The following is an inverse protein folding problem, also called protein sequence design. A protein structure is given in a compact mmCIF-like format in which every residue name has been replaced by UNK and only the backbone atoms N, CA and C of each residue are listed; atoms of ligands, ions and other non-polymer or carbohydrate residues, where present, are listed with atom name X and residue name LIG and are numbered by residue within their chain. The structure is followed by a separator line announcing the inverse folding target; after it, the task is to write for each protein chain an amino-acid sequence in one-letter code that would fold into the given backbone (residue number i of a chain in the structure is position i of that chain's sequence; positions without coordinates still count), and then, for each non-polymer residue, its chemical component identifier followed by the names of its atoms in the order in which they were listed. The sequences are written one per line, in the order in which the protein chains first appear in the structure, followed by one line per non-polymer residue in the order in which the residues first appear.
data_IF_978637263792
#
_entry.id   IF_978637263792
#
_cell.length_a   1.000
_cell.length_b   1.000
_cell.length_c   1.000
_cell.angle_alpha   90.00
_cell.angle_beta   90.00
_cell.angle_gamma   90.00
#
_symmetry.space_group_name_H-M   'P 1'
#
loop_
_entity.id
_entity.type
_entity.pdbx_description
1 polymer ?
#
# COMPACT_ATOMS: atom_id res chain seq x y z
N UNK A 1 2.00 60.87 -14.84
CA UNK A 1 0.84 59.55 -15.15
C UNK A 1 1.89 58.32 -15.64
N UNK A 2 2.94 58.40 -16.55
CA UNK A 2 3.74 57.01 -17.02
C UNK A 2 4.32 56.21 -15.98
N UNK A 3 4.95 57.16 -14.89
CA UNK A 3 5.16 56.15 -13.39
C UNK A 3 4.06 55.32 -12.65
N UNK A 4 3.20 55.98 -12.38
CA UNK A 4 1.90 55.15 -11.58
C UNK A 4 1.47 54.03 -12.52
N UNK A 5 1.37 54.13 -14.07
CA UNK A 5 0.92 53.28 -14.41
C UNK A 5 1.75 51.82 -14.92
N UNK A 6 3.08 52.51 -14.79
CA UNK A 6 4.05 51.18 -14.15
C UNK A 6 3.98 50.67 -13.34
N UNK A 7 3.51 50.91 -12.02
CA UNK A 7 3.64 50.45 -10.54
C UNK A 7 2.48 49.50 -10.77
N UNK A 8 1.13 50.20 -11.45
CA UNK A 8 0.19 49.21 -11.29
C UNK A 8 0.08 48.32 -12.31
N UNK A 9 0.97 48.16 -13.39
CA UNK A 9 1.57 46.64 -14.04
C UNK A 9 2.08 45.91 -13.41
N UNK A 10 3.08 46.55 -12.89
CA UNK A 10 4.21 45.43 -11.49
C UNK A 10 3.64 45.05 -10.43
N UNK A 11 2.61 45.61 -10.02
CA UNK A 11 2.03 45.00 -8.79
C UNK A 11 0.69 43.94 -9.41
N UNK A 12 0.29 44.10 -10.66
CA UNK A 12 -0.93 43.14 -11.06
C UNK A 12 0.05 42.13 -11.66
N UNK A 13 1.41 42.08 -12.16
CA UNK A 13 1.65 40.37 -12.73
C UNK A 13 2.75 39.95 -11.00
N UNK A 14 2.53 40.30 -10.41
CA UNK A 14 3.05 39.78 -9.08
C UNK A 14 1.59 39.44 -8.18
N UNK A 15 0.70 39.52 -8.67
CA UNK A 15 -0.60 38.95 -8.12
C UNK A 15 -0.65 38.21 -9.13
N UNK A 16 -0.23 38.34 -10.40
CA UNK A 16 -1.27 37.06 -10.96
C UNK A 16 -0.21 35.74 -10.49
N UNK A 17 1.17 35.95 -10.82
CA UNK A 17 2.14 34.74 -10.71
C UNK A 17 2.26 34.16 -9.50
N UNK A 18 1.16 34.93 -7.96
CA UNK A 18 1.52 33.98 -6.70
C UNK A 18 -0.27 33.31 -6.62
N UNK A 19 -1.10 33.45 -7.68
CA UNK A 19 -2.19 32.40 -8.09
C UNK A 19 -2.15 31.49 -8.70
N UNK A 20 -0.95 30.84 -9.27
CA UNK A 20 -0.80 29.70 -9.37
C UNK A 20 -0.47 28.34 -8.60
N UNK A 21 -0.02 29.00 -7.73
CA UNK A 21 1.09 27.99 -6.83
C UNK A 21 -0.38 27.01 -5.56
N UNK A 22 -1.18 27.31 -5.75
CA UNK A 22 -2.67 26.91 -4.59
C UNK A 22 -3.59 25.62 -5.60
N UNK A 23 -2.86 24.99 -6.46
CA UNK A 23 -3.70 24.16 -6.62
C UNK A 23 -3.03 22.32 -6.67
N UNK A 24 -2.68 22.77 -5.49
CA UNK A 24 -2.67 21.23 -4.96
C UNK A 24 -3.85 20.07 -4.49
N UNK A 25 -4.64 20.44 -5.58
CA UNK A 25 -5.32 19.30 -5.71
C UNK A 25 -5.40 18.30 -5.28
N UNK A 26 -5.76 17.59 -4.36
CA UNK A 26 -5.25 15.69 -4.23
C UNK A 26 -5.37 15.19 -5.38
N UNK A 27 -4.45 14.69 -6.30
CA UNK A 27 -4.79 13.95 -7.11
C UNK A 27 -5.27 12.54 -6.54
N UNK A 28 -6.61 12.54 -8.10
CA UNK A 28 -7.24 11.24 -7.99
C UNK A 28 -6.46 9.96 -8.14
N UNK A 29 -6.69 9.06 -7.13
CA UNK A 29 -6.05 7.62 -7.62
C UNK A 29 -6.13 6.76 -8.84
N UNK A 30 -5.60 6.57 -9.52
CA UNK A 30 -6.10 5.55 -10.45
C UNK A 30 -5.74 4.22 -10.68
N UNK A 31 -6.23 3.28 -11.34
CA UNK A 31 -6.24 1.62 -11.27
C UNK A 31 -5.20 1.57 -12.74
N UNK A 32 -4.42 0.41 -12.74
CA UNK A 32 -3.83 0.02 -14.29
C UNK A 32 -4.76 0.29 -15.71
N UNK A 33 -5.69 -0.06 -15.33
CA UNK A 33 -6.49 0.33 -16.73
C UNK A 33 -7.34 1.73 -16.85
N UNK A 34 -6.68 3.20 -16.00
CA UNK A 34 -6.75 4.25 -16.39
C UNK A 34 -7.92 4.58 -15.54
N UNK A 35 -8.62 4.00 -14.76
CA UNK A 35 -9.93 3.77 -14.08
C UNK A 35 -9.65 4.73 -12.35
N UNK A 36 -10.48 5.44 -12.06
CA UNK A 36 -10.42 5.63 -10.91
C UNK A 36 -10.73 4.88 -9.65
N UNK A 37 -9.73 4.56 -8.70
CA UNK A 37 -9.49 4.02 -7.49
C UNK A 37 -10.69 4.33 -7.10
N UNK A 38 -11.92 3.29 -6.60
CA UNK A 38 -12.66 3.45 -5.88
C UNK A 38 -13.58 2.68 -4.24
N UNK A 39 -14.06 3.54 -3.49
CA UNK A 39 -14.10 3.28 -2.38
C UNK A 39 -14.41 1.84 -2.30
N UNK A 40 -13.99 0.96 -1.34
CA UNK A 40 -14.76 -0.41 -1.37
C UNK A 40 -14.86 -1.39 -2.65
N UNK A 41 -14.16 -1.14 -3.83
CA UNK A 41 -13.88 -1.70 -4.72
C UNK A 41 -12.55 -2.78 -4.44
N UNK A 42 -12.68 -4.43 -4.86
CA UNK A 42 -11.59 -4.92 -4.41
C UNK A 42 -10.66 -4.82 -5.44
N UNK A 43 -9.39 -4.47 -4.94
CA UNK A 43 -8.38 -4.50 -6.07
C UNK A 43 -6.90 -5.30 -5.78
N UNK A 44 -6.42 -5.67 -6.55
CA UNK A 44 -4.73 -6.31 -6.28
C UNK A 44 -4.32 -5.30 -5.71
N UNK A 45 -2.83 -5.13 -5.31
CA UNK A 45 -1.98 -4.41 -5.05
C UNK A 45 -0.90 -5.39 -5.59
N UNK A 46 -0.60 -4.79 -6.65
CA UNK A 46 0.72 -5.46 -7.36
C UNK A 46 2.55 -4.33 -7.35
N UNK A 47 3.52 -4.94 -7.45
CA UNK A 47 4.50 -4.22 -7.44
C UNK A 47 5.00 -3.26 -8.94
N UNK A 48 5.19 -2.53 -8.99
CA UNK A 48 5.61 -1.82 -10.73
C UNK A 48 6.49 -3.08 -10.98
N UNK A 49 7.78 -3.21 -10.49
CA UNK A 49 8.73 -3.88 -11.21
C UNK A 49 8.79 -5.48 -11.00
N UNK A 50 8.74 -5.53 -12.16
CA UNK A 50 8.91 -6.51 -12.86
C UNK A 50 10.03 -7.40 -11.96
N UNK A 51 9.84 -9.20 -11.59
CA UNK A 51 10.63 -10.07 -11.40
C UNK A 51 11.37 -9.47 -9.46
N UNK A 52 10.37 -8.85 -9.18
CA UNK A 52 10.77 -8.63 -7.47
C UNK A 52 9.44 -9.15 -6.67
N UNK A 53 8.49 -10.23 -7.05
CA UNK A 53 7.53 -10.84 -6.71
C UNK A 53 6.37 -10.45 -7.25
N UNK A 54 5.07 -11.57 -6.99
CA UNK A 54 3.83 -11.07 -7.13
C UNK A 54 3.22 -10.37 -6.16
N UNK A 55 2.13 -9.91 -6.13
CA UNK A 55 0.76 -8.62 -5.67
C UNK A 55 1.25 -9.44 -4.08
N UNK A 56 0.50 -8.14 -3.31
CA UNK A 56 0.43 -8.61 -1.68
C UNK A 56 -0.98 -9.34 -1.66
N UNK A 57 -0.53 -10.43 -0.38
CA UNK A 57 -1.22 -11.31 0.32
C UNK A 57 -1.25 -11.00 1.46
N UNK A 58 -2.08 -12.41 1.95
CA UNK A 58 -2.24 -12.69 3.31
C UNK A 58 -1.88 -13.67 3.69
N UNK A 59 -0.74 -13.81 4.94
CA UNK A 59 -0.23 -15.27 5.46
C UNK A 59 -0.29 -15.33 6.93
N UNK A 60 -0.50 -16.80 7.68
CA UNK A 60 -0.48 -16.88 8.77
C UNK A 60 1.19 -17.42 8.78
N UNK A 61 1.16 -16.31 10.25
CA UNK A 61 2.68 -16.51 11.08
C UNK A 61 2.79 -18.30 11.59
N UNK A 62 4.02 -18.76 11.32
CA UNK A 62 4.11 -20.38 11.25
C UNK A 62 3.95 -20.35 13.06
N UNK A 63 4.01 -19.17 14.18
CA UNK A 63 3.81 -19.65 15.37
C UNK A 63 2.42 -19.30 16.01
N UNK A 64 2.35 -18.13 15.64
CA UNK A 64 0.74 -17.58 16.07
C UNK A 64 0.19 -17.33 14.95
N UNK A 65 -1.19 -17.98 14.32
CA UNK A 65 -2.32 -18.24 13.51
C UNK A 65 -2.75 -16.69 12.84
N UNK A 66 -2.81 -15.85 13.92
CA UNK A 66 -3.78 -14.85 13.81
C UNK A 66 -3.12 -13.64 14.83
N UNK A 67 -3.03 -12.44 14.69
CA UNK A 67 -3.35 -11.87 13.35
C UNK A 67 -2.59 -12.29 12.09
N UNK A 68 -3.39 -12.03 10.99
CA UNK A 68 -2.60 -12.55 9.83
C UNK A 68 -1.84 -11.52 9.27
N UNK A 69 -0.49 -12.05 8.63
CA UNK A 69 0.06 -10.89 8.02
C UNK A 69 0.18 -10.61 6.77
N UNK A 70 0.32 -9.34 6.62
CA UNK A 70 0.45 -9.14 5.30
C UNK A 70 1.42 -9.11 4.41
N UNK A 71 1.98 -10.00 3.33
CA UNK A 71 2.97 -10.39 2.79
C UNK A 71 3.04 -10.33 1.26
N UNK A 72 4.16 -10.44 0.81
CA UNK A 72 4.07 -10.70 -0.84
C UNK A 72 4.08 -11.88 -1.12
N UNK A 73 3.87 -12.00 -2.29
CA UNK A 73 3.75 -13.39 -2.81
C UNK A 73 4.97 -13.65 -3.71
N UNK A 74 5.51 -15.03 -3.60
CA UNK A 74 6.82 -15.19 -3.91
C UNK A 74 6.75 -15.50 -5.92
N UNK A 75 5.76 -15.31 -6.35
CA UNK A 75 5.77 -16.04 -7.64
C UNK A 75 5.00 -14.56 -8.46
N UNK A 76 5.62 -14.00 -9.15
CA UNK A 76 5.39 -12.64 -9.55
C UNK A 76 3.57 -12.71 -10.70
N UNK A 77 3.46 -14.03 -10.90
CA UNK A 77 2.18 -14.15 -11.78
C UNK A 77 0.93 -14.53 -10.80
N UNK A 78 1.10 -14.36 -9.44
CA UNK A 78 0.54 -14.16 -8.42
C UNK A 78 0.17 -12.68 -8.22
N UNK A 79 -1.44 -12.89 -8.51
CA UNK A 79 -1.59 -11.08 -8.06
C UNK A 79 -1.89 -11.18 -6.57
N UNK A 80 -1.97 -12.13 -5.50
CA UNK A 80 -2.62 -12.12 -4.30
C UNK A 80 -3.90 -12.11 -3.85
N UNK A 81 -4.22 -11.65 -2.42
CA UNK A 81 -5.28 -11.25 -2.19
C UNK A 81 -5.79 -9.93 -3.13
N UNK A 82 -6.87 -9.59 -2.97
CA UNK A 82 -7.65 -8.87 -3.54
C UNK A 82 -8.07 -7.59 -2.10
N UNK A 83 -7.72 -5.98 -1.99
CA UNK A 83 -8.08 -5.52 -1.08
C UNK A 83 -9.11 -3.82 -1.31
N UNK A 84 -9.83 -3.12 -0.38
CA UNK A 84 -10.21 -2.09 -0.51
C UNK A 84 -10.07 -1.29 0.50
N UNK A 85 -10.55 0.04 -0.24
CA UNK A 85 -9.77 1.32 0.22
C UNK A 85 -11.02 2.24 0.74
N UNK A 86 -10.60 2.44 1.93
CA UNK A 86 -12.09 3.00 2.64
C UNK A 86 -11.38 4.47 3.01
N UNK A 87 -11.88 5.69 2.75
CA UNK A 87 -11.52 6.90 2.64
C UNK A 87 -11.91 7.63 4.41
N UNK A 88 -11.12 8.08 5.12
CA UNK A 88 -11.39 8.18 6.58
C UNK A 88 -11.77 9.82 6.85
N UNK A 89 -11.53 10.77 6.17
CA UNK A 89 -12.08 12.05 6.53
C UNK A 89 -12.74 12.55 5.60
N UNK A 90 -12.43 11.86 3.83
CA UNK A 90 -13.67 12.44 3.18
C UNK A 90 -14.57 11.44 3.16
N UNK A 91 -15.94 11.82 3.10
CA UNK A 91 -17.20 11.11 2.48
C UNK A 91 -17.19 11.38 1.11
N UNK A 92 -16.28 10.53 0.44
CA UNK A 92 -16.56 10.71 -1.31
C UNK A 92 -16.32 9.08 -1.72
N UNK A 93 -17.04 8.65 -2.78
CA UNK A 93 -16.68 7.33 -3.65
C UNK A 93 -14.98 6.92 -4.23
N UNK A 94 -14.04 8.24 -4.06
CA UNK A 94 -13.04 8.51 -5.06
C UNK A 94 -11.91 8.38 -4.26
N UNK A 95 -10.75 7.10 -4.60
CA UNK A 95 -9.47 7.41 -3.28
C UNK A 95 -8.58 8.75 -3.74
N UNK A 96 -8.53 9.72 -3.37
CA UNK A 96 -7.40 10.50 -3.40
C UNK A 96 -5.90 10.51 -2.87
N UNK A 97 -5.16 11.07 -3.42
CA UNK A 97 -3.74 11.20 -3.13
C UNK A 97 -3.26 11.68 -1.32
N UNK A 98 -2.28 11.23 -0.84
CA UNK A 98 -1.60 12.16 0.12
C UNK A 98 -3.46 12.42 1.28
N UNK A 99 -4.45 11.73 1.25
CA UNK A 99 -5.65 11.72 2.15
C UNK A 99 -5.45 10.98 3.17
N UNK A 100 -6.03 10.55 4.25
CA UNK A 100 -5.97 9.46 4.94
C UNK A 100 -6.84 8.19 4.46
N UNK A 101 -6.60 6.65 4.59
CA UNK A 101 -7.61 5.79 3.91
C UNK A 101 -6.90 4.77 5.16
N UNK A 102 -8.07 3.54 4.85
CA UNK A 102 -8.01 2.31 5.99
C UNK A 102 -7.96 1.43 4.71
N UNK A 103 -6.96 0.35 4.70
CA UNK A 103 -6.93 -0.53 3.81
C UNK A 103 -7.43 -1.52 4.81
N UNK A 104 -8.21 -2.46 3.72
CA UNK A 104 -8.52 -3.92 4.39
C UNK A 104 -8.87 -5.12 3.48
N UNK A 105 -8.45 -6.11 3.85
CA UNK A 105 -8.59 -7.66 3.13
C UNK A 105 -10.10 -7.83 2.40
N UNK A 106 -10.04 -8.03 1.46
CA UNK A 106 -11.26 -9.18 1.07
C UNK A 106 -11.29 -10.31 1.05
N UNK A 107 -11.42 -10.92 2.13
CA UNK A 107 -11.20 -11.99 2.31
C UNK A 107 -12.01 -12.66 3.49
N UNK A 108 -12.10 -14.02 3.46
CA UNK A 108 -12.54 -14.56 4.36
C UNK A 108 -11.73 -14.86 5.93
N UNK A 109 -11.68 -14.04 6.76
CA UNK A 109 -10.98 -14.43 8.03
C UNK A 109 -10.37 -15.06 8.80
N UNK A 110 -9.99 -16.09 8.37
CA UNK A 110 -9.91 -17.07 9.42
C UNK A 110 -9.85 -16.97 11.16
N UNK A 111 -8.74 -15.77 11.45
CA UNK A 111 -8.72 -14.91 12.95
C UNK A 111 -9.80 -14.27 13.53
N UNK A 112 -11.46 -14.51 13.29
CA UNK A 112 -12.15 -13.81 13.50
C UNK A 112 -12.26 -12.55 13.47
N UNK A 113 -11.28 -11.91 13.45
CA UNK A 113 -10.86 -10.25 13.74
C UNK A 113 -11.60 -9.79 12.54
N UNK A 114 -11.02 -8.17 12.51
CA UNK A 114 -11.25 -7.19 11.12
C UNK A 114 -9.94 -7.42 10.40
N UNK A 115 -10.15 -7.20 8.94
CA UNK A 115 -9.54 -7.43 7.68
C UNK A 115 -8.43 -6.13 7.70
N UNK A 116 -9.03 -5.05 8.38
CA UNK A 116 -8.57 -3.73 8.47
C UNK A 116 -6.74 -3.86 9.02
N UNK A 117 -5.81 -3.52 7.91
CA UNK A 117 -4.67 -3.17 8.13
C UNK A 117 -3.84 -2.36 9.09
N UNK A 118 -3.43 -2.74 10.42
CA UNK A 118 -2.75 -1.85 11.21
C UNK A 118 -1.16 -2.28 10.97
N UNK A 119 -0.64 -1.40 11.50
CA UNK A 119 1.13 -1.30 11.85
C UNK A 119 1.28 -2.00 13.30
N UNK A 120 2.04 -3.09 13.52
CA UNK A 120 2.11 -3.79 14.59
C UNK A 120 3.86 -4.02 14.99
N UNK A 121 4.38 -3.48 15.90
CA UNK A 121 5.75 -4.05 16.20
C UNK A 121 5.94 -5.51 15.91
N UNK A 122 6.70 -5.90 15.42
CA UNK A 122 7.69 -7.47 15.43
C UNK A 122 8.23 -7.60 16.25
N UNK A 123 8.35 -8.34 17.19
CA UNK A 123 9.08 -9.02 18.37
C UNK A 123 10.15 -9.79 17.66
N UNK A 124 11.47 -9.29 17.58
CA UNK A 124 12.02 -10.30 17.27
C UNK A 124 12.56 -10.99 18.24
N UNK A 125 11.95 -12.49 18.00
CA UNK A 125 12.47 -13.10 19.57
C UNK A 125 13.80 -13.78 18.85
N UNK A 126 14.53 -13.42 19.94
CA UNK A 126 16.11 -14.08 19.43
C UNK A 126 15.92 -15.32 20.47
N UNK A 127 14.99 -16.16 19.86
CA UNK A 127 14.69 -17.51 20.15
C UNK A 127 15.45 -18.99 19.51
N UNK A 128 17.04 -18.77 20.20
CA UNK A 128 18.09 -20.04 19.40
C UNK A 128 19.12 -19.89 21.16
N UNK A 129 18.80 -20.18 21.85
CA UNK A 129 19.98 -20.60 23.01
C UNK A 129 19.26 -21.38 24.15
N UNK A 130 18.53 -22.39 23.68
CA UNK A 130 18.68 -23.49 25.05
C UNK A 130 20.28 -24.20 25.06
N UNK A 131 20.64 -22.97 25.65
CA UNK A 131 22.33 -23.65 25.81
C UNK A 131 21.67 -23.65 27.51
N UNK A 132 22.15 -25.34 28.07
CA UNK A 132 22.39 -25.60 29.44
C UNK A 132 23.02 -24.95 30.32
N UNK A 133 22.40 -23.90 31.58
CA UNK A 133 23.16 -23.08 32.44
C UNK A 133 23.91 -23.99 33.06
N UNK A 134 25.37 -24.16 32.99
CA UNK A 134 26.08 -24.49 33.88
C UNK A 134 26.84 -23.09 34.20
N UNK A 135 26.94 -22.65 35.54
CA UNK A 135 27.80 -21.92 36.17
C UNK A 135 29.17 -21.38 36.17
N UNK A 136 29.14 -20.22 35.82
CA UNK A 136 30.05 -19.70 36.81
C UNK A 136 31.55 -18.78 35.69
N UNK A 137 30.89 -17.76 36.15
CA UNK A 137 32.21 -16.56 35.82
C UNK A 137 32.58 -15.89 34.87
N UNK A 138 31.79 -14.69 34.20
CA UNK A 138 32.75 -13.39 33.97
C UNK A 138 32.00 -12.05 33.64
N UNK A 139 32.16 -11.26 34.31
CA UNK A 139 31.82 -9.57 33.99
C UNK A 139 31.97 -10.00 32.49
N UNK A 140 31.18 -9.51 31.45
CA UNK A 140 31.70 -8.93 30.56
C UNK A 140 30.60 -7.59 30.35
N UNK A 141 30.66 -6.31 29.90
CA UNK A 141 30.17 -5.15 29.48
C UNK A 141 29.32 -5.58 28.76
N UNK A 142 27.86 -5.02 29.08
CA UNK A 142 26.60 -5.14 28.67
C UNK A 142 27.02 -3.27 27.44
N UNK A 143 27.47 -4.11 26.40
CA UNK A 143 27.17 -3.23 24.82
C UNK A 143 25.41 -3.41 24.97
N UNK A 144 24.85 -2.56 24.86
CA UNK A 144 23.16 -2.63 24.86
C UNK A 144 22.87 -1.88 23.62
N UNK A 145 23.06 -3.23 23.35
CA UNK A 145 22.82 -3.46 21.47
C UNK A 145 20.96 -3.54 21.72
N UNK A 146 20.75 -1.74 20.96
CA UNK A 146 19.42 -1.27 21.08
C UNK A 146 18.92 -1.49 20.07
N UNK A 147 17.72 -3.05 20.53
CA UNK A 147 17.10 -3.74 19.54
C UNK A 147 16.17 -2.40 19.19
N UNK A 148 16.45 -2.42 17.38
CA UNK A 148 14.77 -1.63 16.91
C UNK A 148 14.05 -2.31 16.79
N UNK A 149 12.90 -2.48 16.88
CA UNK A 149 12.06 -2.89 16.38
C UNK A 149 11.46 -2.76 15.00
N UNK A 150 11.21 -4.59 14.39
CA UNK A 150 10.73 -4.57 13.15
C UNK A 150 9.21 -3.68 13.10
N UNK A 151 8.53 -2.91 12.49
CA UNK A 151 7.26 -2.86 12.28
C UNK A 151 6.86 -3.22 10.95
N UNK A 152 6.02 -4.48 11.11
CA UNK A 152 4.76 -5.17 10.04
C UNK A 152 3.77 -4.84 9.46
N UNK A 153 2.28 -4.82 9.08
CA UNK A 153 1.40 -4.57 8.87
C UNK A 153 0.66 -6.22 8.70
N UNK A 154 -0.37 -5.83 9.70
CA UNK A 154 -1.19 -7.30 9.69
C UNK A 154 -2.69 -6.61 9.90
N UNK A 155 -3.46 -7.64 9.86
CA UNK A 155 -5.09 -7.76 9.98
C UNK A 155 -5.49 -7.57 11.63
N UNK A 156 -6.35 -7.29 11.95
CA UNK A 156 -6.88 -7.01 13.38
C UNK A 156 -6.52 -5.15 13.58
N UNK A 157 -7.08 -4.27 12.85
CA UNK A 157 -6.46 -2.91 12.58
C UNK A 157 -8.36 -2.33 12.89
N UNK A 158 -8.30 -1.36 13.35
CA UNK A 158 -9.75 -0.80 13.33
C UNK A 158 -9.88 1.03 12.42
N UNK A 159 -11.09 1.06 11.71
CA UNK A 159 -11.22 2.06 11.03
C UNK A 159 -10.73 3.41 12.42
N UNK A 160 -10.15 4.00 11.70
CA UNK A 160 -9.75 5.69 11.49
C UNK A 160 -9.04 5.68 13.44
N UNK A 161 -8.02 4.95 13.29
CA UNK A 161 -7.08 4.31 14.32
C UNK A 161 -5.67 5.00 13.87
N UNK A 162 -4.30 5.41 14.51
CA UNK A 162 -3.43 5.68 14.43
C UNK A 162 -2.59 4.65 13.60
N UNK A 163 -2.68 3.38 14.19
CA UNK A 163 -1.98 2.11 13.27
C UNK A 163 -2.28 1.71 12.37
N UNK A 164 -3.40 1.97 11.67
CA UNK A 164 -4.58 1.80 11.02
C UNK A 164 -4.74 2.77 9.77
N UNK A 165 -3.50 4.01 10.25
CA UNK A 165 -3.86 5.38 9.55
C UNK A 165 -2.87 4.96 8.28
N UNK A 166 -3.55 4.73 6.75
CA UNK A 166 -2.10 4.85 5.97
C UNK A 166 -3.04 6.18 5.15
N UNK A 167 -2.39 6.40 3.59
CA UNK A 167 -1.91 7.02 2.75
C UNK A 167 -1.52 6.42 1.39
N UNK A 168 -2.34 7.11 0.25
CA UNK A 168 -1.44 6.43 -1.04
C UNK A 168 -1.01 8.09 -1.27
N UNK A 169 0.21 7.52 -2.41
CA UNK A 169 0.87 9.22 -2.94
C UNK A 169 1.37 8.73 -3.95
N UNK A 170 1.50 9.58 -5.26
CA UNK A 170 2.09 9.15 -6.22
C UNK A 170 3.43 8.68 -6.26
N UNK A 171 4.12 8.20 -6.83
CA UNK A 171 5.52 7.86 -7.29
C UNK A 171 6.26 8.32 -8.29
N UNK A 172 7.24 9.14 -8.82
CA UNK A 172 7.62 9.20 -9.97
C UNK A 172 8.69 8.83 -10.70
N UNK A 173 8.61 7.41 -9.63
CA UNK A 173 10.02 6.85 -9.89
C UNK A 173 10.20 6.24 -11.99
N UNK A 174 8.54 5.85 -12.31
CA UNK A 174 8.98 5.58 -14.22
C UNK A 174 8.33 7.06 -14.74
N UNK A 175 8.49 7.66 -15.74
CA UNK A 175 7.99 8.42 -16.32
C UNK A 175 7.15 8.10 -17.03
N UNK A 176 5.73 8.50 -16.93
CA UNK A 176 4.99 8.17 -17.93
C UNK A 176 3.74 6.97 -17.42
N UNK A 177 4.22 5.90 -16.43
CA UNK A 177 3.75 5.15 -15.64
C UNK A 177 3.00 5.54 -14.39
N UNK A 178 1.97 5.57 -14.30
CA UNK A 178 1.15 5.81 -13.00
C UNK A 178 1.63 4.83 -11.92
N UNK A 179 2.49 4.87 -10.62
CA UNK A 179 2.71 4.35 -9.78
C UNK A 179 2.51 4.89 -8.59
N UNK A 180 2.26 4.54 -6.86
CA UNK A 180 1.94 4.60 -6.08
C UNK A 180 2.71 3.98 -4.93
N UNK A 181 2.82 4.49 -3.99
CA UNK A 181 3.89 4.42 -2.63
C UNK A 181 2.63 4.12 -1.66
N UNK A 182 2.69 3.43 -1.14
CA UNK A 182 1.85 3.14 0.10
C UNK A 182 2.79 4.12 1.57
N UNK A 183 2.42 4.69 2.35
CA UNK A 183 2.63 4.91 3.65
C UNK A 183 1.79 5.19 4.82
N UNK A 184 2.21 4.70 6.27
CA UNK A 184 1.52 4.66 7.13
C UNK A 184 1.41 6.40 7.87
N UNK A 185 0.73 7.07 8.28
CA UNK A 185 0.70 8.35 8.77
C UNK A 185 -0.23 8.52 9.85
N UNK A 186 0.05 7.88 11.09
CA UNK A 186 -0.61 7.89 12.15
C UNK A 186 -1.02 9.03 12.91
N UNK A 187 -0.60 10.11 12.37
CA UNK A 187 -0.87 11.76 13.12
C UNK A 187 -2.38 11.96 11.52
N UNK A 188 -2.49 11.46 11.08
CA UNK A 188 -3.63 12.01 9.96
C UNK A 188 -5.19 12.03 10.91
N UNK A 189 -5.16 10.73 11.36
CA UNK A 189 -5.92 9.94 12.65
C UNK A 189 -6.06 9.84 13.84
N UNK A 190 -5.29 11.14 14.52
CA UNK A 190 -5.41 11.21 15.50
C UNK A 190 -4.38 10.90 16.57
N UNK A 191 -3.52 10.18 16.45
CA UNK A 191 -2.21 10.34 17.47
C UNK A 191 -1.75 11.38 18.14
N UNK A 192 -1.50 11.17 19.10
CA UNK A 192 -1.49 11.54 20.27
C UNK A 192 0.09 12.30 20.09
N UNK A 193 1.25 11.30 19.16
CA UNK A 193 2.71 11.85 19.07
C UNK A 193 2.32 13.93 18.39
N UNK A 194 3.89 13.88 18.79
CA UNK A 194 4.25 15.18 18.28
C UNK A 194 4.59 14.98 16.55
N UNK A 195 5.42 13.60 16.54
CA UNK A 195 5.70 13.42 15.36
C UNK A 195 4.83 13.36 14.34
N UNK A 196 4.68 13.96 12.92
CA UNK A 196 4.06 14.74 11.89
C UNK A 196 4.34 13.89 10.46
N UNK A 197 5.33 13.01 10.70
CA UNK A 197 5.96 12.21 9.90
C UNK A 197 5.05 10.96 9.05
N UNK A 198 5.19 10.83 7.91
CA UNK A 198 4.51 9.69 7.01
C UNK A 198 5.48 8.72 7.17
N UNK A 199 5.80 7.36 7.26
CA UNK A 199 6.64 6.24 7.21
C UNK A 199 6.14 5.53 5.89
N UNK A 200 7.54 5.01 4.88
CA UNK A 200 7.55 4.31 4.00
C UNK A 200 6.76 2.85 4.72
N UNK A 201 5.64 2.20 3.62
CA UNK A 201 5.80 0.74 3.75
C UNK A 201 5.86 0.06 2.16
N UNK A 202 6.81 -0.72 2.29
CA UNK A 202 7.30 -2.21 1.64
C UNK A 202 8.10 -3.04 2.23
N UNK A 203 8.17 -3.61 1.07
CA UNK A 203 8.61 -4.97 1.62
C UNK A 203 10.43 -5.17 2.21
N UNK A 204 9.95 -6.08 3.54
CA UNK A 204 11.30 -6.40 4.60
C UNK A 204 10.74 -7.88 4.85
N UNK A 205 12.52 -8.38 4.89
CA UNK A 205 12.41 -9.81 4.46
C UNK A 205 12.54 -10.37 5.64
N UNK A 206 12.51 -11.56 6.34
CA UNK A 206 12.46 -12.14 7.88
C UNK A 206 13.91 -12.99 7.24
N UNK A 207 14.81 -13.98 8.23
CA UNK A 207 15.75 -14.53 8.19
C UNK A 207 15.53 -15.85 7.06
N UNK A 208 14.52 -16.16 6.81
CA UNK A 208 14.50 -17.24 5.67
C UNK A 208 13.72 -16.32 4.84
N UNK A 209 13.86 -15.37 4.23
CA UNK A 209 13.66 -14.36 2.80
C UNK A 209 12.09 -14.56 2.22
N UNK A 210 11.35 -14.66 3.73
CA UNK A 210 9.93 -14.41 3.45
C UNK A 210 9.52 -12.86 3.49
N UNK A 211 8.85 -12.54 2.00
CA UNK A 211 8.77 -10.79 2.18
C UNK A 211 7.12 -10.12 2.97
N UNK A 212 7.13 -9.46 3.91
CA UNK A 212 6.14 -8.95 5.07
C UNK A 212 6.29 -7.61 4.59
N UNK A 213 5.05 -7.13 4.48
CA UNK A 213 5.12 -5.59 4.06
C UNK A 213 5.48 -5.00 5.62
N UNK A 214 5.95 -3.74 5.66
CA UNK A 214 6.46 -3.52 6.69
C UNK A 214 6.85 -1.43 6.61
N UNK A 215 7.64 -1.20 7.51
CA UNK A 215 8.05 0.36 7.57
C UNK A 215 9.29 -0.40 7.18
N UNK A 216 9.72 0.63 6.27
CA UNK A 216 10.97 0.64 5.24
C UNK A 216 11.36 2.29 5.08
N UNK A 217 12.89 2.01 4.65
CA UNK A 217 12.91 3.81 4.02
C UNK A 217 13.28 3.19 2.49
N UNK A 218 13.20 1.81 2.09
CA UNK A 218 13.27 1.46 0.83
C UNK A 218 11.82 1.52 0.12
N UNK A 219 11.62 2.29 -1.02
CA UNK A 219 10.83 2.64 -1.64
C UNK A 219 9.78 1.21 -2.63
N UNK A 220 8.57 1.47 -2.14
CA UNK A 220 8.19 -0.19 -2.56
C UNK A 220 6.89 0.51 -3.83
N UNK A 221 7.02 0.78 -5.14
CA UNK A 221 6.15 1.28 -6.00
C UNK A 221 5.13 0.59 -6.47
N UNK A 222 3.81 0.25 -6.19
CA UNK A 222 3.26 -0.75 -6.71
C UNK A 222 2.30 0.30 -7.48
N UNK A 223 1.14 -0.71 -8.48
CA UNK A 223 -0.09 -0.53 -9.30
C UNK A 223 -1.46 -0.80 -8.65
N UNK A 224 -2.52 -0.78 -8.84
CA UNK A 224 -3.52 -1.06 -8.51
C UNK A 224 -4.54 -1.72 -9.55
N UNK A 225 -4.86 -3.17 -9.62
CA UNK A 225 -5.48 -3.90 -10.44
C UNK A 225 -6.87 -4.20 -10.01
N UNK A 226 -8.12 -3.87 -10.77
CA UNK A 226 -9.49 -4.24 -10.08
C UNK A 226 -9.37 -5.63 -10.31
N UNK A 227 -10.01 -6.31 -9.05
CA UNK A 227 -10.10 -7.46 -9.51
C UNK A 227 -10.98 -7.86 -10.14
N UNK A 228 -12.09 -7.58 -10.39
CA UNK A 228 -13.13 -7.61 -11.39
C UNK A 228 -12.80 -7.47 -12.47
N UNK A 229 -11.77 -7.12 -13.11
CA UNK A 229 -11.60 -6.28 -14.66
C UNK A 229 -10.72 -7.99 -15.08
N UNK A 230 -10.17 -8.96 -14.44
CA UNK A 230 -9.50 -10.22 -14.74
C UNK A 230 -11.07 -11.00 -15.41
N UNK A 231 -11.85 -11.17 -14.34
CA UNK A 231 -13.12 -11.47 -14.81
C UNK A 231 -13.43 -11.33 -16.40
N UNK A 232 -13.61 -10.37 -16.59
CA UNK A 232 -14.15 -9.61 -17.79
C UNK A 232 -13.62 -9.72 -18.93
N UNK A 233 -11.91 -9.61 -18.77
CA UNK A 233 -11.46 -9.99 -20.01
C UNK A 233 -11.40 -11.56 -20.39
N UNK A 234 -11.71 -12.42 -19.73
CA UNK A 234 -11.40 -13.98 -19.72
C UNK A 234 -12.82 -14.30 -20.30
N UNK A 235 -13.88 -13.77 -20.29
CA UNK A 235 -15.61 -13.96 -20.80
C UNK A 235 -15.76 -13.42 -21.82
N UNK A 236 -14.94 -11.83 -22.32
CA UNK A 236 -14.50 -11.30 -23.81
C UNK A 236 -13.93 -12.56 -24.82
N UNK A 237 -12.95 -12.75 -24.38
CA UNK A 237 -11.82 -13.58 -25.12
C UNK A 237 -12.95 -15.17 -25.05
N UNK A 238 -13.49 -15.63 -24.45
CA UNK A 238 -14.27 -16.93 -24.32
C UNK A 238 -15.56 -16.63 -25.35
N UNK A 239 -16.25 -15.66 -24.94
CA UNK A 239 -17.46 -15.39 -25.94
C UNK A 239 -16.80 -15.12 -27.56
N UNK A 240 -15.59 -14.07 -27.85
CA UNK A 240 -15.05 -14.13 -29.12
C UNK A 240 -14.20 -15.33 -29.74
N UNK A 241 -14.07 -16.57 -28.83
CA UNK A 241 -13.61 -17.90 -29.54
C UNK A 241 -15.34 -18.49 -30.02
N UNK A 242 -16.15 -18.59 -28.89
CA UNK A 242 -16.93 -19.02 -29.69
C UNK A 242 -17.43 -18.39 -30.50
N UNK A 243 -17.66 -17.24 -31.34
CA UNK A 243 -17.84 -16.57 -32.09
C UNK A 243 -17.27 -17.31 -33.18
N UNK A 244 -15.92 -17.07 -33.50
CA UNK A 244 -14.87 -17.09 -34.36
C UNK A 244 -15.36 -18.93 -34.61
N UNK A 245 -15.37 -20.01 -33.57
CA UNK A 245 -15.82 -21.83 -33.89
C UNK A 245 -17.45 -21.43 -34.82
N UNK A 246 -18.15 -20.58 -34.38
CA UNK A 246 -19.15 -20.60 -34.95
C UNK A 246 -19.51 -20.09 -36.78
N UNK A 247 -18.43 -19.17 -36.68
CA UNK A 247 -18.14 -18.92 -38.27
C UNK A 247 -17.36 -19.57 -39.45
N UNK A 248 -16.57 -20.39 -38.38
CA UNK A 248 -15.85 -21.80 -38.87
C UNK A 248 -16.52 -22.95 -39.43
N UNK A 249 -17.93 -23.23 -38.85
CA UNK A 249 -19.14 -24.39 -39.11
C UNK A 249 -19.53 -23.77 -40.35
N UNK A 250 -20.12 -22.62 -40.39
CA UNK A 250 -20.82 -22.20 -41.72
C UNK A 250 -19.94 -21.99 -42.77
N UNK A 251 -19.05 -21.81 -43.16
CA UNK A 251 -18.05 -21.49 -44.12
C UNK A 251 -17.90 -23.19 -45.23
N UNK A 252 -18.43 -24.13 -44.33
CA UNK A 252 -18.34 -25.68 -45.28
C UNK A 252 -19.33 -26.11 -45.17
N UNK A 253 -20.39 -25.82 -45.54
CA UNK A 253 -21.64 -26.04 -46.49
C UNK A 253 -21.55 -25.64 -47.89
#
# INVERSE_FOLDING_TARGET
MKTILSFLFFNLVIFTSTFSLLSAGSDVIYDSAGNKLLRGIPYYILPLLRGTGGGLSLSQNSKDACPLNVTQESFEVNNGSPFTFNPIVLDEDIIRGAYPVSIEADIVNPCHGSNIWKLTAAVANDDDDERPKNNKDKKKKDDDKEVVPVYIVTTGGEFNKPESCFQIVEDDMMPGLKSYQIQHCPFKCGSPSTDLTCYNVGIVKDADGNGYLGRTDAIFPVVFTNSFGTFSQSSKISQLSAKVSTFRQLGKK
#
